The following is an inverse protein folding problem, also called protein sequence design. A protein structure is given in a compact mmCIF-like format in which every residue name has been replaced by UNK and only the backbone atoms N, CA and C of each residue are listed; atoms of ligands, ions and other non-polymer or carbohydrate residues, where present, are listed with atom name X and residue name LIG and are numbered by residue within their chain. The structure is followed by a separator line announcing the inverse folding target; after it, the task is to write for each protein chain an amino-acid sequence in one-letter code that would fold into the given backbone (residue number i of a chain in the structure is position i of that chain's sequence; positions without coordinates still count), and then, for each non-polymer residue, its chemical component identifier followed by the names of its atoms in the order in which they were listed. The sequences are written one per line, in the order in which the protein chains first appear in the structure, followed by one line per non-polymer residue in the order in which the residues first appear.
data_IF_251584855743
#
_entry.id   IF_251584855743
#
_cell.length_a   1.000
_cell.length_b   1.000
_cell.length_c   1.000
_cell.angle_alpha   90.00
_cell.angle_beta   90.00
_cell.angle_gamma   90.00
#
_symmetry.space_group_name_H-M   'P 1'
#
loop_
_entity.id
_entity.type
_entity.pdbx_description
1 polymer ?
#
# COMPACT_ATOMS: atom_id res chain seq x y z
N UNK A 1 7.80 56.26 -26.49
CA UNK A 1 7.25 54.79 -27.26
C UNK A 1 5.81 55.44 -27.93
N UNK A 2 5.97 55.42 -28.72
CA UNK A 2 4.27 55.50 -29.69
C UNK A 2 3.14 54.92 -29.49
N UNK A 3 1.97 55.48 -29.61
CA UNK A 3 0.38 54.42 -29.03
C UNK A 3 0.44 53.10 -29.70
N UNK A 4 1.42 53.52 -31.34
CA UNK A 4 1.15 52.25 -32.11
C UNK A 4 2.28 51.53 -31.56
N UNK A 5 3.56 51.30 -31.13
CA UNK A 5 4.59 50.89 -30.95
C UNK A 5 3.54 49.87 -29.54
N UNK A 6 3.65 50.66 -28.59
CA UNK A 6 2.22 49.23 -27.63
C UNK A 6 1.54 48.53 -27.83
N UNK A 7 0.63 48.89 -28.71
CA UNK A 7 -0.46 48.01 -29.30
C UNK A 7 0.46 46.50 -29.81
N UNK A 8 1.30 46.82 -30.78
CA UNK A 8 2.32 45.84 -31.43
C UNK A 8 3.08 45.41 -30.58
N UNK A 9 3.23 45.38 -29.10
CA UNK A 9 3.93 44.47 -28.32
C UNK A 9 3.04 43.63 -27.84
N UNK A 10 1.87 44.34 -27.08
CA UNK A 10 0.17 43.77 -27.23
C UNK A 10 0.87 42.55 -27.80
N UNK A 11 0.27 42.73 -29.06
CA UNK A 11 0.09 41.85 -29.82
C UNK A 11 0.65 40.20 -29.89
N UNK A 12 2.03 41.09 -30.04
CA UNK A 12 2.99 39.68 -30.18
C UNK A 12 2.68 39.17 -29.33
N UNK A 13 3.00 39.57 -27.58
CA UNK A 13 2.58 38.86 -26.72
C UNK A 13 1.36 37.60 -26.68
N UNK A 14 0.11 38.46 -27.22
CA UNK A 14 -0.97 37.38 -27.73
C UNK A 14 -0.87 36.15 -28.49
N UNK A 15 0.38 36.81 -29.40
CA UNK A 15 0.41 35.60 -30.54
C UNK A 15 1.13 34.59 -30.49
N UNK A 16 2.48 34.85 -29.14
CA UNK A 16 3.02 33.98 -28.52
C UNK A 16 2.14 33.18 -27.49
N UNK A 17 1.34 33.84 -26.56
CA UNK A 17 0.98 33.06 -25.70
C UNK A 17 -0.27 31.98 -26.13
N UNK A 18 -0.59 32.50 -27.58
CA UNK A 18 -1.35 31.59 -28.37
C UNK A 18 -0.87 30.43 -29.04
N UNK A 19 0.32 30.55 -29.74
CA UNK A 19 1.43 29.52 -30.12
C UNK A 19 1.82 28.91 -29.30
N UNK A 20 1.84 29.18 -27.99
CA UNK A 20 2.62 28.47 -26.99
C UNK A 20 1.71 26.95 -26.30
N UNK A 21 0.09 28.09 -26.35
CA UNK A 21 -1.22 26.89 -26.10
C UNK A 21 -1.08 26.18 -27.25
N UNK A 22 -0.87 26.49 -28.53
CA UNK A 22 -1.32 25.62 -30.06
C UNK A 22 -0.16 24.25 -29.53
N UNK A 23 1.31 24.52 -29.43
CA UNK A 23 2.68 23.89 -29.34
C UNK A 23 2.02 22.65 -28.12
N UNK A 24 1.81 23.67 -27.06
CA UNK A 24 1.53 22.58 -26.01
C UNK A 24 0.44 21.78 -26.35
N UNK A 25 -0.70 21.99 -27.41
CA UNK A 25 -2.16 21.21 -27.75
C UNK A 25 -1.24 20.26 -28.17
N UNK A 26 -0.62 20.43 -29.45
CA UNK A 26 0.15 20.28 -30.28
C UNK A 26 0.98 18.67 -29.82
N UNK A 27 2.18 18.69 -28.58
CA UNK A 27 2.56 18.11 -27.56
C UNK A 27 2.00 17.18 -27.08
N UNK A 28 0.67 17.51 -26.44
CA UNK A 28 -0.35 16.41 -25.60
C UNK A 28 -0.78 15.71 -27.13
N UNK A 29 -1.30 16.62 -28.41
CA UNK A 29 -1.59 15.32 -29.20
C UNK A 29 -0.59 14.37 -29.68
N UNK A 30 0.63 14.79 -29.85
CA UNK A 30 1.97 14.17 -30.31
C UNK A 30 2.16 12.92 -29.11
N UNK A 31 2.10 13.20 -27.89
CA UNK A 31 2.36 12.43 -26.87
C UNK A 31 1.20 11.44 -26.77
N UNK A 32 -0.01 12.02 -26.38
CA UNK A 32 -0.97 11.06 -26.71
C UNK A 32 -0.93 10.06 -27.74
N UNK A 33 -0.96 10.12 -29.10
CA UNK A 33 -0.89 9.19 -30.09
C UNK A 33 0.63 8.25 -29.95
N UNK A 34 1.39 8.46 -28.98
CA UNK A 34 2.50 7.88 -28.99
C UNK A 34 2.00 6.80 -27.73
N UNK A 35 1.58 7.56 -26.90
CA UNK A 35 0.98 6.43 -25.54
C UNK A 35 0.06 5.28 -26.34
N UNK A 36 -1.26 5.82 -27.07
CA UNK A 36 -1.98 4.40 -27.55
C UNK A 36 -1.23 3.95 -28.64
N UNK A 37 0.16 4.24 -29.72
CA UNK A 37 0.80 3.39 -30.03
C UNK A 37 1.63 2.59 -28.99
N UNK A 38 2.50 3.02 -27.84
CA UNK A 38 2.89 1.65 -27.42
C UNK A 38 2.25 0.99 -26.09
N UNK A 39 0.88 1.16 -26.14
CA UNK A 39 -0.23 0.71 -25.89
C UNK A 39 -0.66 -0.57 -26.64
N UNK A 40 -0.98 -0.28 -27.76
CA UNK A 40 -0.69 -1.30 -29.04
C UNK A 40 0.29 -2.13 -29.58
N UNK A 41 1.61 -1.51 -29.05
CA UNK A 41 2.68 -2.45 -29.20
C UNK A 41 2.79 -3.46 -28.13
N UNK A 42 2.66 -2.85 -26.60
CA UNK A 42 2.57 -3.72 -25.96
C UNK A 42 1.45 -5.23 -25.55
N UNK A 43 0.33 -4.35 -26.24
CA UNK A 43 -0.72 -5.35 -26.52
C UNK A 43 -0.25 -6.48 -27.14
N UNK A 44 0.28 -5.96 -28.32
CA UNK A 44 0.47 -6.93 -29.54
C UNK A 44 1.51 -7.80 -29.27
N UNK A 45 2.90 -7.17 -28.91
CA UNK A 45 3.86 -8.17 -28.30
C UNK A 45 3.13 -9.21 -26.83
N UNK A 46 2.34 -8.57 -25.80
CA UNK A 46 2.08 -9.63 -25.15
C UNK A 46 1.58 -10.59 -25.37
N UNK A 47 0.52 -10.46 -26.17
CA UNK A 47 0.12 -11.72 -26.97
C UNK A 47 0.86 -12.60 -27.76
N UNK A 48 1.75 -12.44 -28.06
CA UNK A 48 3.58 -13.37 -28.46
C UNK A 48 4.47 -13.69 -27.48
N UNK A 49 3.77 -13.27 -25.91
CA UNK A 49 4.57 -13.63 -25.15
C UNK A 49 4.79 -14.56 -24.79
N UNK A 50 5.48 -15.89 -24.32
CA UNK A 50 5.58 -17.38 -24.47
C UNK A 50 4.88 -17.94 -22.94
N UNK A 51 5.24 -16.65 -22.16
CA UNK A 51 4.51 -17.37 -20.98
C UNK A 51 4.33 -15.62 -20.08
N UNK A 52 2.49 -14.86 -19.69
CA UNK A 52 2.21 -14.29 -19.35
C UNK A 52 1.63 -14.19 -17.67
N UNK A 53 1.88 -13.52 -16.85
CA UNK A 53 1.84 -13.21 -15.65
C UNK A 53 1.42 -12.16 -15.30
N UNK A 54 0.34 -11.95 -14.12
CA UNK A 54 -0.41 -11.08 -14.26
C UNK A 54 -0.43 -11.06 -12.24
N UNK A 55 -1.07 -9.83 -11.59
CA UNK A 55 -1.01 -9.64 -9.88
C UNK A 55 -2.50 -9.93 -9.53
N UNK A 56 -3.04 -10.17 -10.34
CA UNK A 56 -4.85 -10.02 -9.86
C UNK A 56 -5.38 -10.98 -10.75
N UNK A 57 -6.66 -11.19 -10.54
CA UNK A 57 -7.53 -11.55 -11.59
C UNK A 57 -8.37 -11.27 -12.54
N UNK A 58 -9.03 -9.48 -11.90
CA UNK A 58 -9.09 -8.43 -12.62
C UNK A 58 -8.31 -7.94 -13.57
N UNK A 59 -6.85 -8.15 -13.43
CA UNK A 59 -5.93 -8.14 -14.27
C UNK A 59 -5.65 -8.74 -15.65
N UNK A 60 -5.80 -10.19 -15.17
CA UNK A 60 -6.02 -11.53 -15.70
C UNK A 60 -7.23 -11.52 -16.37
N UNK A 61 -7.95 -10.83 -16.50
CA UNK A 61 -9.35 -10.75 -17.47
C UNK A 61 -9.29 -9.84 -18.30
N UNK A 62 -8.78 -8.76 -18.20
CA UNK A 62 -8.59 -7.44 -18.53
C UNK A 62 -7.88 -7.51 -19.80
N UNK A 63 -6.79 -7.95 -19.57
CA UNK A 63 -5.42 -8.78 -20.48
C UNK A 63 -6.50 -9.95 -21.85
N UNK A 64 -7.31 -10.73 -20.96
CA UNK A 64 -7.83 -11.43 -22.05
C UNK A 64 -8.90 -10.87 -23.03
N UNK A 65 -9.54 -10.35 -22.56
CA UNK A 65 -10.82 -9.23 -23.00
C UNK A 65 -10.32 -8.07 -24.39
N UNK A 66 -9.18 -7.35 -24.33
CA UNK A 66 -8.24 -6.57 -24.50
C UNK A 66 -7.24 -7.11 -25.57
N UNK A 67 -6.86 -8.03 -25.75
CA UNK A 67 -5.81 -8.75 -26.21
C UNK A 67 -5.80 -10.36 -26.15
N UNK A 68 -6.71 -11.01 -25.67
CA UNK A 68 -6.62 -12.32 -25.97
C UNK A 68 -5.36 -13.37 -25.26
N UNK A 69 -5.07 -12.21 -24.56
CA UNK A 69 -3.58 -12.85 -23.39
C UNK A 69 -4.13 -14.05 -22.62
N UNK A 70 -3.42 -14.99 -22.72
CA UNK A 70 -3.54 -16.04 -21.79
C UNK A 70 -2.69 -16.24 -20.50
N UNK A 71 -2.76 -14.81 -19.64
CA UNK A 71 -1.81 -14.84 -18.38
C UNK A 71 -2.26 -16.01 -17.43
N UNK A 72 -1.46 -16.04 -16.24
CA UNK A 72 -1.63 -16.51 -14.96
C UNK A 72 -1.59 -15.60 -13.68
N UNK A 73 -2.20 -15.80 -12.74
CA UNK A 73 -2.29 -15.03 -11.37
C UNK A 73 -1.46 -15.30 -10.75
N UNK A 74 -0.13 -14.49 -10.13
CA UNK A 74 0.54 -14.21 -9.48
C UNK A 74 0.44 -13.38 -8.72
N UNK A 75 -0.51 -13.23 -7.41
CA UNK A 75 -0.44 -12.49 -6.34
C UNK A 75 0.91 -12.12 -5.39
N UNK A 76 1.23 -11.00 -6.04
CA UNK A 76 2.52 -9.96 -4.25
C UNK A 76 2.00 -10.69 -3.46
N UNK A 77 3.44 -10.74 -2.88
CA UNK A 77 3.37 -11.43 -1.31
C UNK A 77 4.50 -10.77 -0.41
N UNK A 78 3.91 -9.97 0.66
CA UNK A 78 5.50 -9.41 1.21
C UNK A 78 6.52 -10.88 2.01
N UNK A 79 7.68 -10.74 2.29
CA UNK A 79 8.31 -11.88 2.57
C UNK A 79 8.19 -12.14 3.76
N UNK A 80 7.82 -13.81 3.87
CA UNK A 80 7.46 -14.35 5.40
C UNK A 80 8.63 -14.25 6.44
N UNK A 81 9.56 -13.69 5.66
CA UNK A 81 10.82 -13.81 6.81
C UNK A 81 10.61 -12.32 8.09
N UNK A 82 10.25 -11.35 7.59
CA UNK A 82 10.42 -10.11 8.16
C UNK A 82 8.92 -9.57 8.81
N UNK A 83 8.08 -9.82 7.68
CA UNK A 83 6.56 -9.48 8.14
C UNK A 83 5.92 -10.28 8.95
N UNK A 84 6.25 -9.62 10.49
CA UNK A 84 5.38 -10.37 11.39
C UNK A 84 5.16 -8.88 12.58
N UNK A 85 3.91 -9.41 13.41
CA UNK A 85 3.71 -8.93 14.45
C UNK A 85 4.57 -8.81 15.34
N UNK A 86 5.34 -7.05 15.76
CA UNK A 86 6.06 -7.35 16.51
C UNK A 86 5.45 -7.81 18.06
N UNK A 87 6.64 -8.18 18.95
CA UNK A 87 6.30 -8.78 20.58
C UNK A 87 5.99 -7.38 21.34
N UNK A 88 5.83 -7.34 22.29
CA UNK A 88 5.82 -6.23 23.04
C UNK A 88 6.47 -5.45 23.36
N UNK A 89 8.12 -6.07 23.69
CA UNK A 89 9.25 -5.87 23.71
C UNK A 89 9.95 -5.06 22.89
N UNK A 90 9.85 -5.65 21.78
CA UNK A 90 10.18 -5.23 20.23
C UNK A 90 8.97 -4.06 20.11
N UNK A 91 8.15 -4.07 20.46
CA UNK A 91 7.47 -2.66 20.13
C UNK A 91 7.47 -1.14 20.85
N UNK A 92 7.93 -1.93 22.05
CA UNK A 92 8.64 -0.84 23.30
C UNK A 92 9.61 -0.16 22.88
N UNK A 93 10.49 -1.03 22.39
CA UNK A 93 12.16 -0.61 21.90
C UNK A 93 11.82 -0.01 21.08
N UNK A 94 11.18 -0.35 19.77
CA UNK A 94 10.59 0.61 18.55
C UNK A 94 9.78 1.76 18.71
N UNK A 95 9.44 2.15 19.26
CA UNK A 95 8.70 3.31 20.17
C UNK A 95 9.42 3.94 21.22
N UNK A 96 10.17 3.24 21.72
CA UNK A 96 11.66 4.39 22.82
C UNK A 96 12.25 4.57 21.08
N UNK A 97 12.93 3.94 20.40
CA UNK A 97 13.79 4.43 19.14
C UNK A 97 13.16 5.60 18.32
N UNK A 98 11.49 5.54 18.05
CA UNK A 98 11.13 6.61 17.38
C UNK A 98 11.16 7.59 18.52
N UNK A 99 11.01 7.68 19.70
CA UNK A 99 10.40 8.67 20.73
C UNK A 99 12.02 9.76 20.53
N UNK A 100 13.18 9.13 20.47
CA UNK A 100 14.71 9.23 20.61
C UNK A 100 15.09 10.40 18.86
N UNK A 101 13.88 9.58 17.85
CA UNK A 101 14.61 10.00 16.78
C UNK A 101 14.58 11.06 15.86
N UNK A 102 13.56 11.56 16.27
CA UNK A 102 13.51 12.93 15.53
C UNK A 102 12.26 14.22 16.46
N UNK A 103 12.57 15.28 17.00
CA UNK A 103 11.26 16.25 17.28
C UNK A 103 10.04 16.06 16.90
N UNK A 104 9.98 15.49 15.47
CA UNK A 104 8.29 15.44 15.24
C UNK A 104 7.52 14.03 15.76
N UNK A 105 8.33 13.11 16.35
CA UNK A 105 7.96 11.98 17.37
C UNK A 105 7.70 12.34 18.88
N UNK A 106 7.66 13.82 19.25
CA UNK A 106 8.25 13.82 20.63
C UNK A 106 6.53 13.62 20.93
N UNK A 107 5.31 13.92 20.41
CA UNK A 107 4.55 12.86 21.17
C UNK A 107 4.25 11.71 21.97
N UNK A 108 5.28 10.90 21.35
CA UNK A 108 5.68 9.72 22.06
C UNK A 108 6.10 9.50 23.09
N UNK A 109 6.71 10.54 23.67
CA UNK A 109 7.39 10.49 24.72
C UNK A 109 5.99 10.46 26.24
N UNK A 110 6.46 10.49 27.23
CA UNK A 110 5.52 10.98 28.16
C UNK A 110 5.43 12.51 28.72
N UNK A 111 5.08 13.13 28.88
CA UNK A 111 5.32 14.89 30.02
C UNK A 111 6.01 14.67 31.11
N UNK A 112 6.19 13.00 31.25
CA UNK A 112 7.23 12.74 33.16
C UNK A 112 8.24 12.97 32.72
N UNK A 113 8.88 12.50 31.43
CA UNK A 113 10.25 12.82 30.69
C UNK A 113 10.88 14.43 30.40
N UNK A 114 9.82 15.46 30.77
CA UNK A 114 10.38 16.60 30.43
C UNK A 114 10.25 17.73 31.69
N UNK A 115 11.30 17.05 32.80
CA UNK A 115 11.35 17.88 33.75
C UNK A 115 12.79 17.85 34.39
N UNK A 116 13.76 18.00 33.37
CA UNK A 116 14.62 18.95 34.23
C UNK A 116 15.49 19.48 33.22
N UNK A 117 15.45 21.11 33.70
CA UNK A 117 15.37 22.12 32.68
C UNK A 117 17.15 22.47 32.39
N UNK A 118 17.60 21.85 32.95
CA UNK A 118 19.52 21.72 32.26
C UNK A 118 19.35 20.25 31.42
N UNK A 119 19.34 20.87 30.14
CA UNK A 119 19.82 19.43 29.10
C UNK A 119 20.87 18.53 29.02
N UNK A 120 20.96 17.82 30.21
CA UNK A 120 22.05 16.78 30.53
C UNK A 120 21.23 15.79 30.15
N UNK A 121 21.46 14.80 29.52
CA UNK A 121 21.05 13.72 29.79
C UNK A 121 22.32 12.51 30.41
N UNK A 122 21.35 12.66 31.58
CA UNK A 122 22.04 11.69 32.64
C UNK A 122 22.53 9.81 32.15
N UNK A 123 23.79 9.53 32.10
CA UNK A 123 24.09 8.05 31.73
C UNK A 123 23.59 7.03 32.64
N UNK A 124 22.38 7.40 33.71
CA UNK A 124 21.75 6.40 34.12
C UNK A 124 20.43 6.06 33.74
N UNK A 125 20.19 6.97 33.10
CA UNK A 125 18.08 6.68 32.75
C UNK A 125 17.75 5.58 31.88
N UNK A 126 18.78 5.10 31.13
CA UNK A 126 18.01 3.96 30.26
C UNK A 126 16.84 2.62 31.21
N UNK A 127 17.03 2.80 32.15
CA UNK A 127 16.40 1.89 33.19
C UNK A 127 14.73 1.74 32.99
N UNK A 128 14.34 3.39 33.04
CA UNK A 128 12.79 3.41 32.98
C UNK A 128 12.38 4.61 31.92
N UNK A 129 12.33 4.01 30.56
CA UNK A 129 11.69 4.68 29.84
C UNK A 129 10.05 4.27 29.43
N UNK A 130 9.50 5.19 30.33
CA UNK A 130 8.07 5.26 29.38
C UNK A 130 7.78 6.16 28.13
N UNK A 131 6.97 5.37 27.46
CA UNK A 131 6.62 5.77 26.35
C UNK A 131 4.94 6.11 26.61
N UNK A 132 4.47 7.08 25.52
CA UNK A 132 2.82 7.15 25.40
C UNK A 132 2.23 5.69 25.17
N UNK A 133 2.62 4.77 24.89
CA UNK A 133 2.15 3.52 24.33
C UNK A 133 2.38 2.61 25.62
N UNK A 134 3.71 2.40 26.17
CA UNK A 134 4.13 1.42 26.76
C UNK A 134 5.08 1.58 27.60
N UNK A 135 5.60 0.82 28.99
CA UNK A 135 6.26 0.76 30.09
C UNK A 135 6.79 -0.39 30.46
N UNK A 136 7.82 -0.09 31.07
CA UNK A 136 8.58 -1.33 31.66
C UNK A 136 8.59 -1.15 33.17
N UNK A 137 7.75 -2.31 33.80
CA UNK A 137 8.06 -2.21 35.28
C UNK A 137 9.01 -3.09 36.15
N UNK A 138 8.96 -3.08 37.12
CA UNK A 138 10.02 -3.12 38.18
C UNK A 138 10.55 -4.49 37.79
N UNK A 139 10.15 -5.63 37.38
CA UNK A 139 10.06 -6.69 36.96
C UNK A 139 10.79 -6.79 35.94
N UNK A 140 11.58 -5.78 34.94
CA UNK A 140 11.60 -5.51 33.42
C UNK A 140 10.65 -5.95 32.56
N UNK A 141 9.71 -6.44 32.97
CA UNK A 141 8.55 -6.65 32.04
C UNK A 141 7.78 -5.41 31.34
N UNK A 142 7.53 -5.32 29.73
CA UNK A 142 7.22 -4.44 28.59
C UNK A 142 5.55 -4.97 29.08
N UNK A 143 4.99 -3.68 29.78
CA UNK A 143 3.28 -3.66 29.51
C UNK A 143 2.75 -2.29 28.55
N UNK A 144 1.81 -2.41 27.98
CA UNK A 144 0.91 -1.61 27.02
C UNK A 144 -0.23 -0.98 27.85
N UNK A 145 0.65 0.66 27.47
CA UNK A 145 -0.74 1.08 28.61
C UNK A 145 -2.31 1.46 28.27
N UNK A 146 -3.08 1.71 29.54
CA UNK A 146 -4.33 1.23 29.42
C UNK A 146 -5.06 2.72 28.56
N UNK A 147 -4.36 3.44 29.03
CA UNK A 147 -4.59 4.89 28.16
C UNK A 147 -4.12 5.26 27.07
N UNK A 148 -3.42 4.24 26.49
CA UNK A 148 -2.43 4.52 25.14
C UNK A 148 -3.68 4.98 23.88
N UNK A 149 -2.74 6.03 22.98
CA UNK A 149 -3.51 6.00 22.13
C UNK A 149 -3.69 4.90 20.88
N UNK A 150 -4.75 5.21 19.99
CA UNK A 150 -4.74 4.62 18.90
C UNK A 150 -3.90 5.44 17.52
N UNK A 151 -3.54 4.07 17.36
CA UNK A 151 -2.32 4.35 15.92
C UNK A 151 -2.81 4.15 14.69
N UNK A 152 -3.33 5.31 13.74
CA UNK A 152 -3.75 5.01 12.49
C UNK A 152 -2.92 6.15 11.48
N UNK A 153 -2.56 4.38 10.74
CA UNK A 153 -1.40 5.08 9.45
C UNK A 153 -2.34 4.72 8.27
N UNK A 154 -2.03 5.89 7.55
CA UNK A 154 -2.19 5.64 6.24
C UNK A 154 -1.30 5.60 5.40
N UNK A 155 -1.68 4.59 4.13
CA UNK A 155 -0.51 3.99 3.16
C UNK A 155 0.41 5.02 2.20
N UNK A 156 -0.47 6.22 1.94
CA UNK A 156 -0.56 7.60 1.16
C UNK A 156 -0.15 8.66 2.09
N UNK A 157 0.32 9.37 1.81
CA UNK A 157 0.47 10.70 1.79
C UNK A 157 -0.08 11.78 1.02
N UNK A 158 -1.05 12.72 1.78
CA UNK A 158 -1.93 13.18 0.41
C UNK A 158 -0.64 14.35 0.41
N UNK A 159 -0.45 14.87 -0.64
CA UNK A 159 0.12 15.77 -1.63
C UNK A 159 -0.90 16.65 -2.26
N UNK A 160 -1.46 17.83 -2.86
CA UNK A 160 -2.29 18.38 -3.11
C UNK A 160 -1.50 18.31 -4.93
N UNK A 161 -0.58 17.97 -4.62
CA UNK A 161 -0.34 17.12 -6.43
C UNK A 161 -0.32 16.10 -6.72
N UNK A 162 -0.96 15.35 -6.22
CA UNK A 162 -1.03 13.72 -6.57
C UNK A 162 -2.70 13.74 -7.40
N UNK A 163 -3.00 13.24 -8.44
CA UNK A 163 -4.70 12.71 -9.27
C UNK A 163 -4.83 11.30 -8.64
N UNK A 164 -5.53 11.78 -7.65
CA UNK A 164 -6.17 10.43 -6.49
C UNK A 164 -7.04 9.77 -7.39
N UNK A 165 -7.41 10.76 -8.47
CA UNK A 165 -8.54 9.62 -9.64
C UNK A 165 -7.37 8.92 -10.48
N UNK A 166 -6.70 9.20 -10.95
CA UNK A 166 -5.65 8.73 -12.03
C UNK A 166 -5.48 7.57 -10.67
N UNK A 167 -5.06 7.31 -9.66
CA UNK A 167 -4.50 6.19 -8.63
C UNK A 167 -5.48 5.10 -8.84
N UNK A 168 -6.92 5.48 -8.43
CA UNK A 168 -7.97 4.92 -8.07
C UNK A 168 -9.00 4.25 -9.53
N UNK A 169 -8.29 4.97 -10.23
CA UNK A 169 -8.60 4.07 -11.62
C UNK A 169 -7.87 3.31 -12.09
N UNK A 170 -6.28 3.14 -12.14
CA UNK A 170 -5.43 2.39 -11.83
C UNK A 170 -5.78 0.80 -10.95
N UNK A 171 -6.26 1.21 -9.63
CA UNK A 171 -6.40 0.08 -8.46
C UNK A 171 -7.60 -0.51 -9.02
N UNK A 172 -8.47 -0.53 -10.24
CA UNK A 172 -10.13 -1.21 -10.59
C UNK A 172 -8.96 -2.44 -10.47
N UNK A 173 -8.02 -2.64 -11.33
CA UNK A 173 -7.14 -3.70 -12.34
C UNK A 173 -6.12 -3.86 -11.35
N UNK A 174 -5.46 -3.12 -10.15
CA UNK A 174 -4.58 -3.88 -9.38
C UNK A 174 -4.78 -3.57 -8.06
N UNK A 175 -4.07 -4.83 -7.11
CA UNK A 175 -4.16 -5.10 -5.60
C UNK A 175 -3.55 -4.27 -5.27
N UNK A 176 -3.67 -3.51 -3.84
CA UNK A 176 -2.73 -2.43 -3.01
C UNK A 176 -1.74 -3.19 -2.42
N UNK A 177 -0.45 -3.23 -2.94
CA UNK A 177 0.44 -4.08 -2.13
C UNK A 177 0.66 -3.60 -0.64
N UNK A 178 0.12 -2.38 -0.50
CA UNK A 178 0.56 -2.19 0.89
C UNK A 178 -0.51 -2.91 2.26
N UNK A 179 -1.65 -3.38 1.36
CA UNK A 179 -2.51 -4.25 1.92
C UNK A 179 -1.89 -5.40 2.57
N UNK A 180 -1.21 -5.84 1.63
CA UNK A 180 -0.70 -6.98 1.85
C UNK A 180 0.49 -7.46 2.80
N UNK A 181 1.01 -6.04 3.14
CA UNK A 181 2.54 -5.93 3.85
C UNK A 181 1.84 -6.14 4.97
N UNK A 182 0.33 -5.39 5.41
CA UNK A 182 -0.22 -4.98 6.87
C UNK A 182 -0.46 -5.85 7.08
N UNK A 183 -1.10 -7.25 6.23
CA UNK A 183 -2.16 -8.46 6.82
C UNK A 183 -0.66 -9.73 7.08
N UNK A 184 0.65 -9.50 6.05
CA UNK A 184 1.78 -10.21 6.57
C UNK A 184 1.73 -9.70 8.38
N UNK A 185 1.73 -8.39 8.71
CA UNK A 185 1.94 -8.01 10.21
C UNK A 185 0.61 -8.17 11.01
N UNK A 186 -0.87 -8.75 10.79
CA UNK A 186 -1.71 -9.33 11.38
C UNK A 186 -2.25 -7.62 11.13
N UNK A 187 -2.01 -6.69 11.07
CA UNK A 187 -2.80 -5.28 10.65
C UNK A 187 -4.04 -5.05 10.27
N UNK A 188 -5.04 -5.19 10.84
CA UNK A 188 -6.23 -4.97 10.03
C UNK A 188 -6.36 -3.64 9.46
N UNK A 189 -7.02 -3.95 7.92
CA UNK A 189 -7.28 -2.60 7.27
C UNK A 189 -8.79 -2.00 7.13
N UNK A 190 -8.67 -0.81 6.52
CA UNK A 190 -9.40 0.02 6.27
C UNK A 190 -9.50 0.45 4.99
N UNK A 191 -9.63 -0.06 3.71
CA UNK A 191 -9.41 0.29 2.23
C UNK A 191 -10.36 0.83 1.56
N UNK A 192 -11.02 2.16 0.63
CA UNK A 192 -11.57 2.26 -0.34
C UNK A 192 -11.99 0.92 -1.09
N UNK A 193 -13.69 1.14 -1.67
CA UNK A 193 -14.37 0.07 -2.05
C UNK A 193 -13.38 0.62 -3.96
N UNK A 194 -12.99 -0.34 -4.63
CA UNK A 194 -12.75 -0.61 -5.71
C UNK A 194 -12.79 -1.72 -6.61
N UNK A 195 -13.15 -2.05 -7.80
CA UNK A 195 -13.15 -3.59 -8.10
C UNK A 195 -12.63 -4.68 -7.94
N UNK A 196 -11.83 -4.86 -8.06
CA UNK A 196 -10.48 -6.24 -7.53
C UNK A 196 -10.24 -6.34 -6.02
N UNK A 197 -10.63 -5.18 -5.21
CA UNK A 197 -9.98 -5.40 -3.77
C UNK A 197 -11.16 -6.64 -3.15
N UNK A 198 -11.66 -7.07 -3.64
CA UNK A 198 -12.53 -8.04 -2.91
C UNK A 198 -11.59 -9.32 -3.08
N UNK A 199 -10.82 -9.63 -4.18
CA UNK A 199 -9.90 -10.53 -4.13
C UNK A 199 -8.62 -10.81 -2.46
N UNK A 200 -8.97 -9.79 -1.79
CA UNK A 200 -7.81 -9.28 -0.75
C UNK A 200 -8.52 -9.07 -0.27
N UNK A 201 -9.60 -8.32 0.31
CA UNK A 201 -10.00 -7.70 1.42
C UNK A 201 -11.65 -8.42 1.89
N UNK A 202 -12.01 -9.29 2.32
CA UNK A 202 -13.48 -9.50 2.64
C UNK A 202 -14.01 -8.91 3.96
N UNK A 203 -15.09 -7.68 3.44
CA UNK A 203 -15.29 -6.51 4.38
C UNK A 203 -16.08 -7.45 5.78
N UNK A 204 -15.49 -6.69 6.56
CA UNK A 204 -16.10 -7.24 8.14
C UNK A 204 -15.41 -8.94 8.54
N UNK A 205 -14.52 -9.27 8.01
CA UNK A 205 -13.69 -10.54 7.94
C UNK A 205 -12.41 -10.25 8.55
N UNK A 206 -11.60 -9.79 7.43
CA UNK A 206 -10.01 -9.43 7.68
C UNK A 206 -9.98 -7.98 7.31
N UNK A 207 -10.74 -7.24 7.18
CA UNK A 207 -10.87 -5.80 6.89
C UNK A 207 -11.97 -4.89 6.92
N UNK A 208 -11.87 -3.54 6.87
CA UNK A 208 -13.58 -2.98 6.63
C UNK A 208 -13.10 -2.08 4.93
N UNK A 209 -14.29 -2.04 4.12
CA UNK A 209 -14.25 -1.47 3.52
C UNK A 209 -15.22 -0.56 3.55
N UNK A 210 -15.17 1.27 2.15
CA UNK A 210 -15.88 1.87 2.66
C UNK A 210 -15.68 2.77 0.85
N UNK A 211 -16.85 3.46 0.69
CA UNK A 211 -17.08 4.51 -0.17
C UNK A 211 -17.25 5.83 0.09
N UNK A 212 -17.67 6.20 1.28
CA UNK A 212 -17.87 7.70 1.73
C UNK A 212 -16.97 7.79 2.82
N UNK A 213 -16.76 9.05 2.39
CA UNK A 213 -15.95 9.71 3.36
C UNK A 213 -16.79 9.67 5.08
N UNK A 214 -18.25 9.70 5.03
CA UNK A 214 -18.91 8.84 6.31
C UNK A 214 -18.94 7.93 6.78
N UNK A 215 -18.67 7.08 6.03
CA UNK A 215 -18.46 5.72 6.35
C UNK A 215 -17.29 5.29 6.83
N UNK A 216 -16.47 6.26 6.48
CA UNK A 216 -14.89 6.13 6.79
C UNK A 216 -14.82 6.58 8.12
N UNK A 217 -15.70 7.97 8.13
CA UNK A 217 -15.48 8.98 9.85
C UNK A 217 -16.09 7.44 10.85
N UNK A 218 -17.40 6.87 10.31
CA UNK A 218 -18.10 5.90 11.22
C UNK A 218 -17.19 5.10 11.34
N UNK A 219 -16.25 3.85 10.58
CA UNK A 219 -15.58 3.56 11.19
C UNK A 219 -14.23 3.70 11.79
N UNK A 220 -13.47 4.27 11.61
CA UNK A 220 -12.35 5.23 12.17
C UNK A 220 -12.93 5.17 14.38
N UNK A 221 -14.26 6.17 14.16
CA UNK A 221 -14.86 6.63 15.00
C UNK A 221 -15.20 5.13 16.03
N UNK A 222 -15.97 4.12 15.28
CA UNK A 222 -16.48 2.69 15.98
C UNK A 222 -15.08 2.27 16.71
N UNK A 223 -13.92 2.22 15.79
CA UNK A 223 -12.41 1.78 16.51
C UNK A 223 -12.10 2.24 17.50
N UNK A 224 -12.29 3.71 17.34
CA UNK A 224 -11.41 4.75 18.53
C UNK A 224 -11.94 4.53 19.94
N UNK A 225 -13.40 4.70 19.45
CA UNK A 225 -14.07 4.70 21.15
C UNK A 225 -13.81 3.17 22.05
N UNK A 226 -13.52 3.56 23.39
CA UNK A 226 -13.64 2.72 24.28
C UNK A 226 -12.41 1.86 24.08
N UNK A 227 -11.13 2.11 23.29
CA UNK A 227 -10.29 2.23 23.02
C UNK A 227 -8.88 2.64 23.75
N UNK A 228 -8.12 1.67 24.77
CA UNK A 228 -7.99 0.56 24.65
C UNK A 228 -8.53 -0.82 25.60
N UNK A 229 -9.24 -0.26 26.37
CA UNK A 229 -9.99 -1.03 27.50
C UNK A 229 -11.03 -2.32 26.71
N UNK A 230 -10.92 -3.43 26.87
CA UNK A 230 -11.05 -4.73 26.65
C UNK A 230 -12.29 -5.30 26.55
N UNK A 231 -13.43 -4.22 27.07
CA UNK A 231 -14.72 -4.68 27.89
C UNK A 231 -15.75 -3.58 26.52
N UNK A 232 -15.21 -3.33 25.09
CA UNK A 232 -15.74 -2.74 24.20
C UNK A 232 -15.82 -3.58 22.94
N UNK A 233 -17.42 -3.56 22.38
CA UNK A 233 -17.88 -4.55 21.31
C UNK A 233 -16.76 -4.23 20.34
N UNK A 234 -16.08 -2.29 20.28
CA UNK A 234 -15.50 -1.85 19.01
C UNK A 234 -14.13 -2.56 19.53
N UNK A 235 -13.36 -3.12 20.22
CA UNK A 235 -12.29 -3.51 20.66
C UNK A 235 -12.24 -4.96 20.40
N UNK A 236 -13.63 -6.01 20.69
CA UNK A 236 -13.71 -6.92 20.11
C UNK A 236 -13.60 -7.22 19.06
N UNK A 237 -14.32 -6.09 18.10
CA UNK A 237 -14.53 -6.26 16.46
C UNK A 237 -12.67 -6.34 15.39
N UNK A 238 -12.31 -5.18 16.11
CA UNK A 238 -10.98 -4.91 16.11
C UNK A 238 -10.11 -6.32 16.14
N UNK A 239 -9.92 -6.83 17.23
CA UNK A 239 -9.32 -8.02 17.66
C UNK A 239 -9.74 -8.89 16.93
N UNK A 240 -11.14 -9.38 16.42
CA UNK A 240 -11.79 -10.54 15.55
C UNK A 240 -11.23 -10.36 14.09
N UNK A 241 -10.95 -9.21 13.28
CA UNK A 241 -10.18 -8.72 12.48
C UNK A 241 -8.75 -9.37 12.62
N UNK A 242 -7.94 -8.96 13.45
CA UNK A 242 -7.07 -9.23 13.31
C UNK A 242 -6.44 -10.99 13.71
N UNK A 243 -7.43 -11.73 14.52
CA UNK A 243 -7.38 -13.17 14.76
C UNK A 243 -7.87 -13.47 13.53
N UNK A 244 -8.77 -12.86 12.59
CA UNK A 244 -9.03 -13.94 11.52
C UNK A 244 -8.22 -13.53 10.35
N UNK A 245 -6.93 -12.36 10.32
CA UNK A 245 -6.31 -12.04 9.40
C UNK A 245 -4.85 -13.40 9.75
N UNK A 246 -5.11 -13.77 11.06
CA UNK A 246 -4.06 -14.57 11.62
C UNK A 246 -4.56 -16.09 11.23
N UNK A 247 -5.59 -16.20 10.94
CA UNK A 247 -6.26 -17.52 11.37
C UNK A 247 -5.99 -18.20 9.89
N UNK A 248 -6.40 -16.97 8.92
CA UNK A 248 -6.39 -17.21 7.53
C UNK A 248 -5.38 -16.20 6.61
N UNK A 249 -3.80 -16.82 7.13
CA UNK A 249 -2.66 -16.18 6.38
C UNK A 249 -2.45 -16.32 4.78
N UNK A 250 -2.15 -15.60 4.45
CA UNK A 250 -1.80 -15.41 3.05
C UNK A 250 -0.95 -16.40 2.85
N UNK A 251 -1.13 -17.18 1.49
CA UNK A 251 0.10 -18.21 1.09
C UNK A 251 1.61 -17.37 0.50
N UNK A 252 2.49 -18.12 1.19
CA UNK A 252 3.73 -17.11 1.17
C UNK A 252 3.79 -16.87 -0.21
N UNK A 253 4.82 -16.20 -0.78
CA UNK A 253 5.22 -16.03 -2.06
C UNK A 253 5.57 -17.41 -2.78
N UNK A 254 7.03 -17.86 -2.27
CA UNK A 254 7.38 -19.38 -2.63
C UNK A 254 6.37 -19.97 -2.81
N UNK A 255 5.53 -20.75 -2.01
CA UNK A 255 4.64 -21.60 -2.19
C UNK A 255 3.10 -21.05 -3.58
N UNK A 256 2.72 -19.59 -4.03
CA UNK A 256 2.30 -19.02 -4.61
C UNK A 256 2.78 -19.47 -5.73
N UNK A 257 4.01 -19.02 -5.91
CA UNK A 257 5.22 -19.11 -6.99
C UNK A 257 5.27 -20.97 -7.53
N UNK A 258 5.17 -21.46 -6.87
CA UNK A 258 5.27 -23.19 -7.14
C UNK A 258 4.10 -23.79 -7.15
N UNK A 259 3.15 -23.14 -7.13
CA UNK A 259 1.39 -23.45 -7.45
C UNK A 259 1.51 -22.93 -8.55
N UNK A 260 1.28 -21.72 -8.65
CA UNK A 260 0.95 -20.67 -9.96
C UNK A 260 2.01 -20.76 -11.17
N UNK A 261 3.49 -20.36 -10.86
CA UNK A 261 4.87 -20.52 -11.83
C UNK A 261 5.46 -21.69 -12.51
N UNK A 262 5.94 -22.47 -11.24
CA UNK A 262 6.89 -23.29 -11.62
C UNK A 262 6.12 -24.23 -12.76
N UNK A 263 4.47 -24.57 -12.46
CA UNK A 263 4.35 -25.76 -14.03
C UNK A 263 4.37 -24.88 -14.84
N UNK A 264 4.12 -23.67 -15.59
CA UNK A 264 4.60 -23.09 -16.58
C UNK A 264 5.72 -23.24 -17.25
N UNK A 265 6.62 -22.83 -16.09
CA UNK A 265 8.25 -23.08 -16.27
C UNK A 265 8.44 -24.59 -16.89
N UNK A 266 7.45 -25.20 -16.04
CA UNK A 266 8.17 -27.06 -16.16
C UNK A 266 7.79 -27.26 -17.78
N UNK A 267 6.92 -27.21 -18.06
CA UNK A 267 6.33 -27.46 -19.14
C UNK A 267 6.75 -26.52 -20.34
N UNK A 268 7.30 -25.40 -20.38
CA UNK A 268 7.71 -24.18 -21.30
C UNK A 268 9.24 -25.23 -21.35
N UNK A 269 9.27 -25.62 -22.62
CA UNK A 269 9.83 -25.91 -23.65
C UNK A 269 10.14 -27.42 -23.26
N UNK A 270 9.30 -28.49 -22.13
CA UNK A 270 9.26 -29.35 -22.20
C UNK A 270 9.13 -30.46 -23.29
N UNK A 271 9.77 -30.94 -24.15
CA UNK A 271 9.31 -32.16 -25.36
C UNK A 271 8.02 -32.81 -25.00
N UNK A 272 6.51 -32.39 -26.50
CA UNK A 272 5.67 -33.43 -26.30
C UNK A 272 6.24 -34.49 -25.81
N UNK A 273 4.98 -35.71 -25.27
CA UNK A 273 5.40 -37.04 -24.66
C UNK A 273 5.91 -37.87 -26.32
N UNK A 274 4.87 -37.02 -27.44
CA UNK A 274 5.20 -37.70 -29.12
C UNK A 274 6.72 -37.17 -29.24
N UNK A 275 7.21 -36.19 -29.08
CA UNK A 275 9.07 -35.75 -29.36
C UNK A 275 10.05 -36.51 -28.89
N UNK A 276 9.35 -37.04 -27.33
CA UNK A 276 10.44 -37.51 -26.70
C UNK A 276 10.67 -38.88 -26.89
N UNK A 277 9.04 -39.29 -27.22
CA UNK A 277 9.17 -40.92 -27.84
C UNK A 277 10.14 -41.02 -29.33
N UNK A 278 10.29 -39.67 -30.09
CA UNK A 278 10.63 -39.70 -31.36
C UNK A 278 12.40 -39.86 -31.12
N UNK A 279 12.63 -38.79 -30.27
CA UNK A 279 14.34 -39.11 -29.43
C UNK A 279 14.35 -40.22 -29.05
N UNK A 280 13.99 -41.40 -28.47
CA UNK A 280 14.35 -42.79 -28.08
C UNK A 280 14.61 -43.56 -29.28
N UNK A 281 14.05 -43.49 -30.65
CA UNK A 281 14.42 -44.04 -31.63
C UNK A 281 15.87 -43.57 -32.20
#
# INVERSE_FOLDING_TARGET
MTRVERAVQAAAAVANKRKRQADRKKRLSLLQRYVEQTYYYEGYFGRHADLNICVTHAMRQDMRDAWDVSAATVYDKPPSWNFRKLNDEERHNFYVKLARYSEEFKTFRTDCSASNANGEFADGEEKLLETRFSYRDNDEKVHLRNDRPLILISSTSWTEDEDFGLLLDALRLDLPMKVVDMFGCALPVIVKRFACIGELVSDGYNGRLFDTAHELSHIIKTFACGFPLYSTVSLQQLNTLASNIQADPLISWSKNWDACMWPLVRNYGALSAEDLARRQR
#
